data_IF_448906017660
#
_entry.id   IF_448906017660
#
_cell.length_a   1.000
_cell.length_b   1.000
_cell.length_c   1.000
_cell.angle_alpha   90.00
_cell.angle_beta   90.00
_cell.angle_gamma   90.00
#
_symmetry.space_group_name_H-M   'P 1'
#
loop_
_entity.id
_entity.type
_entity.pdbx_description
1 polymer ?
#
# COMPACT_ATOMS: atom_id res chain seq x y z
N UNK A 1 -19.87 -21.50 -48.01
CA UNK A 1 -19.74 -20.24 -46.85
C UNK A 1 -18.38 -21.25 -46.42
N UNK A 2 -17.51 -20.00 -46.32
CA UNK A 2 -15.85 -20.94 -45.19
C UNK A 2 -15.80 -20.20 -44.35
N UNK A 3 -15.95 -21.30 -43.64
CA UNK A 3 -15.49 -20.74 -42.09
C UNK A 3 -14.01 -20.27 -42.12
N UNK A 4 -14.18 -19.48 -41.99
CA UNK A 4 -12.50 -18.52 -41.34
C UNK A 4 -12.33 -19.12 -40.16
N UNK A 5 -11.68 -20.14 -39.48
CA UNK A 5 -11.13 -19.85 -38.25
C UNK A 5 -10.21 -19.24 -37.99
N UNK A 6 -10.60 -18.47 -37.09
CA UNK A 6 -9.46 -17.07 -37.28
C UNK A 6 -8.68 -18.08 -35.66
N UNK A 7 -7.15 -18.53 -36.34
CA UNK A 7 -6.08 -18.65 -35.27
C UNK A 7 -5.69 -17.93 -34.46
N UNK A 8 -5.79 -17.44 -33.34
CA UNK A 8 -4.93 -16.54 -32.60
C UNK A 8 -4.11 -17.48 -31.81
N UNK A 9 -2.07 -17.13 -32.56
CA UNK A 9 -1.67 -17.81 -32.06
C UNK A 9 -0.62 -16.78 -30.48
N UNK A 10 -0.99 -17.61 -29.57
CA UNK A 10 -0.41 -17.34 -28.11
C UNK A 10 0.99 -17.76 -27.76
N UNK A 11 1.87 -16.74 -28.01
CA UNK A 11 3.30 -17.15 -27.57
C UNK A 11 3.08 -16.91 -25.88
N UNK A 12 3.75 -17.77 -25.44
CA UNK A 12 3.54 -18.22 -23.96
C UNK A 12 5.02 -19.09 -23.86
N UNK A 13 4.96 -19.41 -22.32
CA UNK A 13 6.16 -20.69 -22.68
C UNK A 13 6.03 -21.91 -22.76
N UNK A 14 6.82 -22.68 -23.36
CA UNK A 14 6.47 -24.38 -24.43
C UNK A 14 5.43 -24.74 -22.95
N UNK A 15 4.88 -25.73 -23.36
CA UNK A 15 4.58 -27.32 -22.51
C UNK A 15 4.14 -26.38 -21.04
N UNK A 16 5.23 -27.32 -20.07
CA UNK A 16 4.66 -27.28 -17.98
C UNK A 16 4.84 -25.97 -18.18
N UNK A 17 5.45 -25.05 -18.93
CA UNK A 17 5.57 -23.25 -18.42
C UNK A 17 4.67 -22.39 -18.79
N UNK A 18 3.76 -22.74 -19.76
CA UNK A 18 2.51 -21.96 -20.45
C UNK A 18 1.99 -21.64 -19.29
N UNK A 19 1.68 -22.21 -18.17
CA UNK A 19 0.43 -21.56 -17.18
C UNK A 19 0.99 -19.98 -16.20
N UNK A 20 2.58 -19.98 -16.48
CA UNK A 20 3.13 -19.13 -15.85
C UNK A 20 3.58 -17.71 -16.21
N UNK A 21 2.01 -17.59 -16.46
CA UNK A 21 2.58 -15.48 -16.10
C UNK A 21 1.57 -14.95 -15.98
N UNK A 22 1.32 -13.10 -16.32
CA UNK A 22 0.43 -12.49 -15.53
C UNK A 22 -0.23 -11.85 -16.79
N UNK A 23 -0.24 -12.32 -17.65
CA UNK A 23 -0.87 -11.51 -19.22
C UNK A 23 -0.05 -10.51 -19.15
N UNK A 24 -0.99 -9.55 -19.96
CA UNK A 24 -0.34 -8.02 -19.74
C UNK A 24 0.46 -7.41 -18.52
N UNK A 25 0.37 -8.14 -17.75
CA UNK A 25 1.71 -7.54 -16.57
C UNK A 25 2.90 -8.58 -16.89
N UNK A 26 3.07 -9.30 -17.46
CA UNK A 26 4.47 -10.38 -17.47
C UNK A 26 5.45 -9.74 -18.10
N UNK A 27 5.69 -8.41 -18.91
CA UNK A 27 6.17 -7.38 -18.94
C UNK A 27 7.17 -6.90 -17.68
N UNK A 28 6.29 -6.46 -16.85
CA UNK A 28 6.32 -5.54 -16.18
C UNK A 28 7.47 -6.72 -14.88
N UNK A 29 7.42 -8.15 -14.94
CA UNK A 29 7.93 -9.05 -14.55
C UNK A 29 8.38 -10.13 -15.10
N UNK A 30 9.42 -9.75 -16.20
CA UNK A 30 9.89 -10.66 -17.32
C UNK A 30 10.28 -11.90 -16.79
N UNK A 31 10.37 -12.70 -17.14
CA UNK A 31 10.78 -14.40 -17.29
C UNK A 31 12.40 -14.45 -16.90
N UNK A 32 12.90 -13.62 -17.51
CA UNK A 32 14.50 -13.11 -17.07
C UNK A 32 14.51 -13.02 -15.60
N UNK A 33 14.32 -12.31 -15.63
CA UNK A 33 13.81 -11.38 -14.13
C UNK A 33 13.80 -12.32 -13.00
N UNK A 34 12.59 -13.10 -13.40
CA UNK A 34 12.45 -14.26 -12.27
C UNK A 34 13.14 -15.71 -12.15
N UNK A 35 13.64 -15.96 -13.60
CA UNK A 35 14.58 -16.61 -13.47
C UNK A 35 16.16 -16.91 -12.88
N UNK A 36 16.73 -15.35 -12.94
CA UNK A 36 17.55 -14.74 -12.20
C UNK A 36 17.39 -15.04 -10.79
N UNK A 37 16.30 -14.34 -10.29
CA UNK A 37 16.04 -14.66 -8.69
C UNK A 37 15.65 -16.17 -7.95
N UNK A 38 15.24 -16.92 -9.34
CA UNK A 38 15.19 -18.38 -8.52
C UNK A 38 16.60 -19.04 -8.72
N UNK A 39 17.69 -18.67 -9.88
CA UNK A 39 18.96 -19.01 -9.77
C UNK A 39 19.88 -18.14 -8.28
N UNK A 40 19.47 -17.19 -8.11
CA UNK A 40 20.32 -16.25 -6.88
C UNK A 40 19.56 -16.86 -5.59
N UNK A 41 18.77 -17.43 -5.38
CA UNK A 41 17.64 -18.21 -4.46
C UNK A 41 18.33 -19.65 -4.12
N UNK A 42 18.82 -19.96 -5.71
CA UNK A 42 19.13 -21.28 -5.00
C UNK A 42 17.83 -22.47 -5.27
N UNK A 43 16.55 -21.99 -6.11
CA UNK A 43 15.33 -22.37 -6.44
C UNK A 43 15.10 -22.83 -7.97
N UNK A 44 15.89 -22.89 -8.52
CA UNK A 44 15.73 -23.85 -9.96
C UNK A 44 15.79 -24.86 -9.71
N UNK A 45 14.90 -25.70 -10.75
CA UNK A 45 14.93 -27.16 -10.24
C UNK A 45 15.92 -27.90 -10.88
N UNK A 46 16.40 -28.98 -10.06
CA UNK A 46 17.26 -29.99 -11.16
C UNK A 46 16.71 -31.05 -12.52
N UNK A 47 15.40 -31.24 -12.19
CA UNK A 47 14.62 -31.86 -13.25
C UNK A 47 13.23 -30.89 -13.41
N UNK A 48 13.26 -30.58 -14.77
CA UNK A 48 11.64 -30.05 -14.99
C UNK A 48 10.30 -31.27 -14.71
N UNK A 49 9.46 -30.32 -14.32
CA UNK A 49 8.25 -31.48 -13.74
C UNK A 49 7.16 -30.37 -14.17
N UNK A 50 5.81 -30.56 -13.97
CA UNK A 50 4.69 -30.10 -14.42
C UNK A 50 4.52 -29.11 -13.70
N UNK A 51 4.83 -28.48 -12.57
CA UNK A 51 5.04 -27.13 -12.07
C UNK A 51 6.38 -27.09 -11.83
N UNK A 52 6.98 -26.67 -12.52
CA UNK A 52 8.35 -25.67 -12.81
C UNK A 52 8.15 -24.62 -11.77
N UNK A 53 9.49 -24.10 -10.92
CA UNK A 53 9.61 -23.49 -10.08
C UNK A 53 8.54 -21.17 -10.68
N UNK A 54 9.14 -21.41 -11.90
CA UNK A 54 8.88 -19.71 -12.30
C UNK A 54 7.20 -20.03 -12.63
N UNK A 55 6.91 -21.01 -12.89
CA UNK A 55 5.41 -21.27 -13.16
C UNK A 55 4.80 -20.89 -11.77
N UNK A 56 4.83 -21.67 -10.36
CA UNK A 56 4.78 -21.39 -9.15
C UNK A 56 5.00 -19.96 -8.44
N UNK A 57 5.79 -19.13 -9.02
CA UNK A 57 6.04 -18.09 -9.11
C UNK A 57 4.83 -16.99 -9.25
N UNK A 58 4.73 -17.18 -10.71
CA UNK A 58 3.64 -16.36 -11.51
C UNK A 58 2.40 -16.78 -11.28
N UNK A 59 2.01 -17.93 -10.63
CA UNK A 59 0.13 -18.37 -9.97
C UNK A 59 0.55 -18.14 -8.45
N UNK A 60 1.73 -17.58 -7.35
CA UNK A 60 1.35 -17.20 -6.46
C UNK A 60 1.19 -15.71 -6.65
N UNK A 61 1.81 -15.19 -7.59
CA UNK A 61 1.40 -13.05 -7.90
C UNK A 61 -0.05 -13.03 -8.17
N UNK A 62 -0.34 -14.10 -9.40
CA UNK A 62 -1.46 -14.07 -9.75
C UNK A 62 -2.39 -14.78 -8.80
N UNK A 63 -2.21 -15.23 -7.92
CA UNK A 63 -3.28 -15.27 -6.77
C UNK A 63 -3.33 -14.26 -5.43
N UNK A 64 -2.04 -13.11 -5.90
CA UNK A 64 -2.79 -12.07 -4.86
C UNK A 64 -3.68 -11.33 -5.32
N UNK A 65 -3.03 -11.60 -6.89
CA UNK A 65 -4.35 -10.23 -7.97
C UNK A 65 -5.99 -10.61 -7.49
N UNK A 66 -6.37 -11.93 -7.61
CA UNK A 66 -6.75 -12.98 -7.15
C UNK A 66 -7.44 -13.55 -5.93
N UNK A 67 -7.60 -12.67 -5.08
CA UNK A 67 -7.72 -12.86 -3.60
C UNK A 67 -9.02 -14.01 -2.86
N UNK A 68 -10.05 -14.05 -3.79
CA UNK A 68 -11.16 -14.88 -3.58
C UNK A 68 -10.27 -16.76 -3.94
N UNK A 69 -9.84 -16.52 -4.98
CA UNK A 69 -8.89 -18.08 -5.74
C UNK A 69 -8.13 -18.71 -5.18
N UNK A 70 -8.61 -20.18 -5.28
CA UNK A 70 -7.52 -21.24 -4.32
C UNK A 70 -6.26 -20.81 -5.79
N UNK A 71 -5.45 -21.58 -5.44
CA UNK A 71 -3.90 -21.38 -6.41
C UNK A 71 -4.42 -22.19 -7.90
N UNK A 72 -5.08 -23.96 -7.29
CA UNK A 72 -5.53 -24.61 -8.82
C UNK A 72 -6.51 -23.91 -9.86
N UNK A 73 -7.56 -23.21 -9.59
CA UNK A 73 -8.04 -22.11 -10.27
C UNK A 73 -7.60 -21.40 -10.91
N UNK A 74 -6.66 -20.78 -9.82
CA UNK A 74 -5.61 -19.46 -10.37
C UNK A 74 -4.99 -20.30 -11.64
N UNK A 75 -4.47 -21.50 -11.70
CA UNK A 75 -3.74 -22.44 -12.82
C UNK A 75 -4.68 -22.49 -13.79
N UNK A 76 -5.75 -22.90 -13.45
CA UNK A 76 -6.48 -23.51 -14.98
C UNK A 76 -7.07 -21.87 -15.57
N UNK A 77 -7.29 -20.81 -15.02
CA UNK A 77 -7.42 -19.78 -15.27
C UNK A 77 -6.70 -19.15 -16.40
N UNK A 78 -5.26 -18.71 -16.14
CA UNK A 78 -3.92 -18.78 -16.92
C UNK A 78 -4.07 -19.91 -17.92
N UNK A 79 -4.02 -21.16 -18.06
CA UNK A 79 -4.41 -21.99 -18.85
C UNK A 79 -5.28 -21.90 -19.99
N UNK A 80 -6.42 -21.31 -19.51
CA UNK A 80 -8.13 -21.24 -20.09
C UNK A 80 -8.13 -20.82 -21.64
N UNK A 81 -6.90 -19.78 -21.91
CA UNK A 81 -6.66 -19.34 -23.42
C UNK A 81 -6.10 -20.14 -24.18
N UNK A 82 -4.75 -21.00 -23.57
CA UNK A 82 -3.68 -21.66 -23.63
C UNK A 82 -4.39 -23.17 -24.37
N UNK A 83 -5.60 -23.17 -24.91
CA UNK A 83 -6.13 -24.77 -25.21
C UNK A 83 -5.42 -24.87 -26.61
N UNK A 84 -5.08 -26.61 -26.59
CA UNK A 84 -4.21 -27.14 -27.21
C UNK A 84 -2.64 -28.01 -26.73
N UNK A 85 -2.46 -27.02 -25.44
CA UNK A 85 -0.83 -27.31 -24.70
C UNK A 85 -0.72 -28.21 -23.77
N UNK A 86 -1.61 -29.31 -24.00
CA UNK A 86 -1.70 -30.55 -22.70
C UNK A 86 -1.10 -30.29 -21.90
N UNK A 87 -1.83 -29.30 -21.36
CA UNK A 87 -1.85 -28.95 -19.62
C UNK A 87 -2.13 -29.78 -18.95
N UNK A 88 -1.12 -30.44 -17.87
CA UNK A 88 -1.26 -30.90 -16.97
C UNK A 88 -2.73 -30.38 -15.90
N UNK A 89 -2.98 -30.93 -15.25
CA UNK A 89 -4.39 -30.61 -14.38
C UNK A 89 -3.82 -30.91 -12.79
N UNK A 90 -3.18 -30.22 -12.22
CA UNK A 90 -2.11 -30.08 -10.90
C UNK A 90 -3.08 -30.45 -9.95
N UNK A 91 -2.73 -31.55 -9.22
CA UNK A 91 -3.61 -31.67 -7.75
C UNK A 91 -3.14 -30.65 -7.08
N UNK A 92 -3.90 -30.60 -5.76
CA UNK A 92 -3.97 -29.66 -4.41
C UNK A 92 -2.87 -30.22 -3.64
N UNK A 93 -2.44 -31.15 -3.79
CA UNK A 93 -1.17 -32.14 -3.25
C UNK A 93 0.50 -31.63 -4.00
N UNK A 94 0.18 -31.94 -5.08
CA UNK A 94 1.15 -31.11 -6.14
C UNK A 94 1.65 -29.37 -5.67
N UNK A 95 0.51 -28.65 -6.19
CA UNK A 95 0.31 -27.19 -6.09
C UNK A 95 1.42 -27.02 -4.42
N UNK A 96 0.64 -27.46 -3.52
CA UNK A 96 1.81 -27.31 -2.31
C UNK A 96 2.82 -28.02 -2.39
N UNK A 97 2.95 -28.84 -2.43
CA UNK A 97 4.74 -29.85 -2.60
C UNK A 97 5.52 -28.56 -3.30
N UNK A 98 4.79 -28.09 -4.84
CA UNK A 98 5.68 -27.12 -5.59
C UNK A 98 6.15 -25.85 -4.60
N UNK A 99 4.90 -25.19 -3.55
CA UNK A 99 5.31 -24.30 -3.25
C UNK A 99 6.42 -24.52 -1.72
N UNK A 100 6.16 -25.37 -1.17
CA UNK A 100 6.97 -25.58 -0.32
C UNK A 100 8.45 -26.17 -0.72
N UNK A 101 8.91 -26.48 -2.06
CA UNK A 101 9.95 -26.51 -2.62
C UNK A 101 10.34 -25.27 -3.23
N UNK A 102 9.36 -24.12 -3.51
CA UNK A 102 10.21 -23.07 -3.87
C UNK A 102 10.37 -21.96 -2.80
N UNK A 103 9.78 -22.13 -1.31
CA UNK A 103 9.94 -21.12 -0.08
C UNK A 103 9.53 -20.25 -0.41
N UNK A 104 10.06 -19.12 0.59
CA UNK A 104 9.34 -17.60 0.18
C UNK A 104 10.45 -16.79 -0.20
N UNK A 105 11.28 -17.18 0.02
CA UNK A 105 13.06 -16.14 -0.58
C UNK A 105 12.68 -15.78 -1.99
N UNK A 106 12.47 -16.53 -2.83
CA UNK A 106 12.53 -16.11 -4.32
C UNK A 106 11.35 -14.55 -4.43
N UNK A 107 10.05 -14.66 -3.60
CA UNK A 107 9.41 -13.71 -3.80
C UNK A 107 9.48 -12.42 -2.50
N UNK A 108 10.52 -12.57 -1.61
CA UNK A 108 11.21 -11.50 -0.80
C UNK A 108 12.10 -10.95 -1.44
N UNK A 109 12.87 -11.84 -2.44
CA UNK A 109 14.24 -11.45 -3.25
C UNK A 109 12.75 -10.30 -4.56
N UNK A 110 12.47 -10.88 -5.46
CA UNK A 110 11.71 -10.05 -6.23
C UNK A 110 10.43 -9.20 -5.75
N UNK A 111 10.19 -8.84 -4.23
CA UNK A 111 9.71 -7.88 -3.97
C UNK A 111 10.60 -6.58 -3.75
N UNK A 112 11.68 -7.30 -3.26
CA UNK A 112 13.12 -6.31 -3.07
C UNK A 112 13.56 -5.43 -4.36
N UNK A 113 13.73 -6.26 -5.60
CA UNK A 113 14.12 -5.69 -6.91
C UNK A 113 13.03 -4.85 -7.18
N UNK A 114 11.49 -5.03 -7.37
CA UNK A 114 10.53 -4.32 -7.39
C UNK A 114 10.65 -3.14 -6.97
N UNK A 115 10.75 -3.07 -5.84
CA UNK A 115 10.81 -1.72 -4.79
C UNK A 115 11.90 -0.84 -4.89
N UNK A 116 13.31 -1.21 -5.53
CA UNK A 116 14.47 -0.40 -5.53
C UNK A 116 14.15 0.65 -6.74
N UNK A 117 13.43 -0.08 -8.06
CA UNK A 117 12.23 0.84 -9.50
C UNK A 117 11.54 1.30 -9.28
N UNK A 118 11.59 2.16 -8.58
CA UNK A 118 9.74 2.70 -8.38
C UNK A 118 9.60 3.18 -9.65
N UNK A 119 7.97 3.51 -9.53
CA UNK A 119 8.04 4.43 -10.59
C UNK A 119 8.43 5.80 -10.72
N UNK A 120 9.02 6.47 -11.65
CA UNK A 120 9.28 7.53 -11.89
C UNK A 120 8.42 8.57 -11.20
N UNK A 121 8.59 9.67 -10.03
CA UNK A 121 8.16 10.76 -9.89
C UNK A 121 8.48 11.37 -10.56
N UNK A 122 7.55 11.90 -11.69
CA UNK A 122 7.43 13.17 -12.60
C UNK A 122 7.83 14.49 -11.95
N UNK A 123 7.09 14.96 -10.97
CA UNK A 123 7.59 16.17 -10.21
C UNK A 123 7.59 15.86 -8.90
N UNK A 124 8.90 15.90 -7.92
CA UNK A 124 9.29 15.54 -6.80
C UNK A 124 8.83 16.52 -5.78
N UNK A 125 8.31 16.85 -4.80
CA UNK A 125 7.84 18.09 -3.99
C UNK A 125 8.99 18.91 -3.70
N UNK A 126 9.47 19.39 -4.19
CA UNK A 126 10.12 21.29 -3.47
C UNK A 126 11.56 19.87 -3.86
N UNK A 127 11.93 19.52 -4.54
CA UNK A 127 12.93 18.43 -4.76
C UNK A 127 13.16 17.12 -4.07
N UNK A 128 11.91 16.80 -3.40
CA UNK A 128 12.28 15.77 -2.85
C UNK A 128 11.05 14.81 -2.71
N UNK A 129 11.58 13.17 -2.35
CA UNK A 129 10.51 12.32 -2.96
C UNK A 129 9.44 12.32 -1.67
N UNK A 130 8.56 12.29 -1.87
CA UNK A 130 7.46 12.16 -0.35
C UNK A 130 6.99 10.85 -0.23
N UNK A 131 7.56 10.65 1.12
CA UNK A 131 7.33 8.74 1.25
C UNK A 131 6.36 8.95 2.69
N UNK A 132 5.48 8.25 3.24
CA UNK A 132 4.53 7.46 4.25
C UNK A 132 4.90 6.22 4.38
N UNK A 133 5.45 6.15 5.91
CA UNK A 133 5.20 4.95 6.78
C UNK A 133 4.21 4.67 7.80
N UNK A 134 3.40 3.64 7.74
CA UNK A 134 2.32 3.29 8.39
C UNK A 134 2.37 1.43 8.22
N UNK A 135 0.88 1.14 9.49
CA UNK A 135 1.09 -0.06 9.69
C UNK A 135 -0.61 -1.21 9.41
N UNK A 136 -0.39 -1.78 8.86
CA UNK A 136 -1.93 -2.13 9.06
C UNK A 136 -1.90 -4.01 9.79
N UNK A 137 -3.10 -4.57 9.84
CA UNK A 137 -2.99 -5.79 10.14
C UNK A 137 -4.28 -6.66 9.07
N UNK A 138 -3.24 -7.72 8.44
CA UNK A 138 -4.51 -8.90 8.03
C UNK A 138 -4.72 -10.20 8.55
N UNK A 139 -5.65 -10.75 9.08
CA UNK A 139 -6.28 -11.78 8.95
C UNK A 139 -6.07 -13.02 8.70
N UNK A 140 -5.36 -14.12 9.53
CA UNK A 140 -5.17 -15.63 8.88
C UNK A 140 -5.24 -16.59 9.52
N UNK A 141 -5.23 -17.57 8.88
CA UNK A 141 -6.23 -19.10 9.51
C UNK A 141 -6.00 -19.16 10.77
N UNK A 142 -6.89 -19.36 11.83
CA UNK A 142 -6.05 -19.72 13.35
C UNK A 142 -5.95 -21.49 13.11
N UNK A 143 -4.24 -21.70 13.55
CA UNK A 143 -3.61 -22.81 13.35
C UNK A 143 -2.48 -22.70 14.49
N UNK A 144 -2.54 -24.13 14.69
CA UNK A 144 -1.33 -24.19 15.26
C UNK A 144 -0.14 -23.30 15.48
N UNK A 145 0.48 -23.31 14.16
CA UNK A 145 2.02 -23.03 13.97
C UNK A 145 1.89 -21.50 13.67
N UNK A 146 0.60 -21.04 13.20
CA UNK A 146 0.34 -19.19 13.02
C UNK A 146 -0.18 -18.81 14.72
N UNK A 147 -0.54 -19.30 15.67
CA UNK A 147 -0.68 -18.96 17.05
C UNK A 147 0.25 -19.14 17.55
N UNK A 148 1.19 -19.92 17.60
CA UNK A 148 2.48 -20.12 18.24
C UNK A 148 3.83 -19.03 17.71
N UNK A 149 2.84 -18.18 16.53
CA UNK A 149 4.43 -17.15 15.87
C UNK A 149 3.56 -15.95 16.08
N UNK A 150 2.37 -15.77 15.90
CA UNK A 150 1.33 -14.27 16.27
C UNK A 150 0.87 -14.31 17.58
N UNK A 151 0.95 -15.32 18.16
CA UNK A 151 -0.30 -15.13 19.10
C UNK A 151 -1.95 -15.10 19.08
N UNK A 152 -3.00 -14.76 19.76
CA UNK A 152 -3.92 -14.41 19.97
C UNK A 152 -4.04 -13.03 20.34
N UNK A 153 -5.10 -11.70 19.20
CA UNK A 153 -4.72 -10.22 20.02
C UNK A 153 -6.32 -10.40 20.81
N UNK A 154 -5.74 -9.63 21.97
CA UNK A 154 -6.56 -9.74 23.02
C UNK A 154 -7.30 -7.81 22.66
N UNK A 155 -8.59 -7.39 22.89
CA UNK A 155 -9.09 -6.42 22.59
C UNK A 155 -10.36 -6.38 23.67
N UNK A 156 -10.74 -5.11 24.11
CA UNK A 156 -11.41 -4.77 25.26
C UNK A 156 -12.54 -5.82 25.35
N UNK A 157 -13.19 -6.54 24.31
CA UNK A 157 -14.27 -7.30 24.03
C UNK A 157 -13.57 -8.77 23.90
N UNK A 158 -12.15 -9.03 24.18
CA UNK A 158 -12.18 -10.42 24.51
C UNK A 158 -11.02 -10.59 23.61
N UNK A 159 -11.05 -12.05 23.05
CA UNK A 159 -10.00 -12.41 22.22
C UNK A 159 -9.85 -12.45 20.58
N UNK A 160 -9.35 -11.99 20.13
CA UNK A 160 -10.05 -11.90 18.45
C UNK A 160 -9.50 -13.27 17.83
N UNK A 161 -11.17 -13.36 16.80
CA UNK A 161 -11.04 -14.70 16.20
C UNK A 161 -9.94 -15.63 15.79
N UNK A 162 -9.48 -14.50 14.80
CA UNK A 162 -8.36 -14.81 14.14
C UNK A 162 -7.08 -14.23 14.38
N UNK A 163 -6.09 -15.17 14.54
CA UNK A 163 -4.87 -14.12 14.56
C UNK A 163 -4.21 -13.42 13.49
N UNK A 164 -3.89 -12.23 13.86
CA UNK A 164 -3.59 -10.80 13.15
C UNK A 164 -1.38 -10.74 12.49
N UNK A 165 -1.42 -10.90 11.22
CA UNK A 165 0.09 -10.21 11.33
C UNK A 165 -0.24 -8.86 10.89
N UNK A 166 0.73 -8.08 11.35
CA UNK A 166 1.16 -6.71 11.31
C UNK A 166 1.91 -6.49 9.90
N UNK A 167 1.72 -5.76 8.71
CA UNK A 167 2.44 -5.12 7.83
C UNK A 167 2.62 -3.69 7.51
N UNK A 168 4.06 -3.42 7.64
CA UNK A 168 4.07 -2.24 7.85
C UNK A 168 4.89 -1.25 6.36
N UNK A 169 4.44 -0.87 5.96
CA UNK A 169 5.43 -0.25 4.35
C UNK A 169 5.27 1.60 4.55
N UNK A 170 6.52 1.42 4.07
CA UNK A 170 7.07 2.72 3.12
C UNK A 170 6.64 3.21 1.77
N UNK A 171 6.14 3.96 1.84
CA UNK A 171 5.28 4.61 0.23
C UNK A 171 5.44 5.55 -0.34
N UNK A 172 5.80 5.16 -1.85
CA UNK A 172 5.78 7.09 -2.18
C UNK A 172 4.55 7.66 -2.12
N UNK A 173 4.19 8.70 -1.25
CA UNK A 173 3.26 9.13 -1.68
C UNK A 173 2.61 9.25 -3.13
N UNK A 174 3.35 9.67 -4.23
CA UNK A 174 2.89 10.21 -5.65
C UNK A 174 2.59 9.37 -6.20
N UNK A 175 2.74 8.07 -6.22
CA UNK A 175 2.62 6.67 -6.87
C UNK A 175 1.45 6.01 -6.36
N UNK A 176 2.11 5.60 -5.09
CA UNK A 176 1.48 4.50 -4.15
C UNK A 176 2.28 3.49 -4.34
N UNK A 177 3.14 3.07 -4.78
CA UNK A 177 4.55 2.47 -4.94
C UNK A 177 5.22 2.08 -3.96
N UNK A 178 5.14 0.73 -3.27
CA UNK A 178 6.24 0.55 -2.38
C UNK A 178 7.64 0.75 -2.24
N UNK A 179 8.11 1.84 -1.54
CA UNK A 179 9.36 1.74 -0.90
C UNK A 179 10.26 0.62 -0.41
N UNK A 180 9.61 0.03 0.24
CA UNK A 180 10.14 -1.19 1.61
C UNK A 180 8.86 -1.87 1.99
N UNK A 181 8.74 -2.82 3.02
CA UNK A 181 7.79 -3.45 3.55
C UNK A 181 8.48 -4.43 4.16
N UNK A 182 8.02 -4.72 5.74
CA UNK A 182 8.36 -5.57 6.33
C UNK A 182 7.09 -6.00 7.56
N UNK A 183 6.98 -7.51 7.70
CA UNK A 183 5.57 -8.22 8.63
C UNK A 183 6.31 -9.21 9.50
N UNK A 184 4.90 -9.33 10.25
CA UNK A 184 5.88 -10.09 11.89
C UNK A 184 4.37 -9.69 12.81
N UNK A 185 4.49 -10.33 14.38
CA UNK A 185 3.59 -10.33 15.01
C UNK A 185 3.06 -8.63 15.28
N UNK A 186 1.86 -8.61 15.47
CA UNK A 186 1.36 -6.77 15.81
C UNK A 186 1.85 -6.88 17.43
N UNK A 187 2.83 -5.30 16.90
CA UNK A 187 3.36 -4.38 17.76
C UNK A 187 2.21 -3.55 18.47
N UNK A 188 2.73 -3.57 20.12
CA UNK A 188 2.05 -2.39 20.43
C UNK A 188 3.04 -1.13 20.33
N UNK A 189 3.96 -0.99 19.65
CA UNK A 189 4.82 0.20 19.67
C UNK A 189 5.23 -0.26 18.06
N UNK A 190 4.24 0.36 16.73
CA UNK A 190 4.89 0.31 15.59
C UNK A 190 6.15 0.88 14.81
N UNK A 191 6.71 1.81 15.72
CA UNK A 191 8.18 2.32 15.03
C UNK A 191 9.05 0.92 15.20
N UNK A 192 8.89 -0.23 16.25
CA UNK A 192 9.80 -0.97 16.14
C UNK A 192 10.14 -1.56 15.44
N UNK A 193 9.06 -2.11 14.23
CA UNK A 193 9.00 -3.15 13.29
C UNK A 193 9.44 -1.92 12.18
N UNK A 194 9.22 -1.44 12.56
CA UNK A 194 9.37 0.11 10.88
C UNK A 194 10.67 0.62 11.22
N UNK A 195 11.58 0.22 12.14
CA UNK A 195 13.11 0.46 11.80
C UNK A 195 13.89 0.11 10.99
N UNK A 196 12.95 -1.67 10.76
CA UNK A 196 13.85 -2.30 9.62
C UNK A 196 13.58 -1.40 8.37
N UNK A 197 12.61 -0.25 7.98
CA UNK A 197 12.99 0.36 6.71
C UNK A 197 13.56 0.89 6.44
N UNK A 198 14.17 1.83 7.75
CA UNK A 198 15.31 2.65 7.82
C UNK A 198 16.42 2.43 6.20
N UNK A 199 16.33 1.02 6.11
CA UNK A 199 17.71 0.81 5.57
C UNK A 199 17.66 1.08 3.76
N UNK A 200 16.39 1.42 3.54
CA UNK A 200 16.06 1.98 1.91
C UNK A 200 15.28 3.69 2.14
N UNK A 201 15.33 4.29 3.30
CA UNK A 201 15.67 5.36 3.12
C UNK A 201 17.03 5.75 2.70
N UNK A 202 17.31 7.62 1.76
CA UNK A 202 18.44 8.28 1.57
C UNK A 202 17.86 9.53 1.59
N UNK A 203 19.24 10.45 1.17
CA UNK A 203 18.61 11.53 0.92
C UNK A 203 18.29 12.20 -0.30
N UNK A 204 17.15 12.78 0.11
CA UNK A 204 16.46 13.12 -1.48
C UNK A 204 14.84 12.78 -0.69
N UNK A 205 14.55 12.12 0.14
CA UNK A 205 13.74 11.38 0.45
C UNK A 205 12.94 12.75 1.84
N UNK A 206 11.27 12.77 1.98
CA UNK A 206 10.83 13.54 2.93
C UNK A 206 9.92 12.47 3.29
N UNK A 207 10.06 11.69 4.90
CA UNK A 207 9.07 10.63 5.22
C UNK A 207 8.01 11.22 6.24
N UNK A 208 6.69 11.20 6.25
CA UNK A 208 5.67 11.51 6.58
C UNK A 208 5.47 10.29 7.33
N UNK A 209 5.11 11.15 8.97
CA UNK A 209 5.23 10.02 10.01
C UNK A 209 4.26 10.54 10.71
N UNK A 210 3.09 9.66 11.24
CA UNK A 210 2.37 10.07 12.30
C UNK A 210 2.58 9.73 13.45
N UNK A 211 1.45 10.36 14.28
CA UNK A 211 2.01 10.50 16.07
C UNK A 211 2.69 9.49 16.35
N UNK A 212 2.11 7.85 15.91
CA UNK A 212 2.50 6.68 16.41
C UNK A 212 4.04 6.51 16.37
N UNK A 213 4.96 7.43 15.72
CA UNK A 213 6.43 7.40 15.32
C UNK A 213 7.24 8.58 15.66
N UNK A 214 6.51 9.27 16.77
CA UNK A 214 7.41 10.20 17.30
C UNK A 214 8.79 10.12 18.86
N UNK A 215 9.18 8.74 18.41
CA UNK A 215 10.09 8.53 19.30
C UNK A 215 11.49 8.75 18.91
N UNK A 216 12.35 9.49 19.53
CA UNK A 216 13.50 10.15 19.96
C UNK A 216 14.36 9.24 18.97
N UNK A 217 14.65 8.27 19.50
CA UNK A 217 15.67 7.17 18.87
C UNK A 217 15.01 7.08 17.45
N UNK A 218 13.94 6.65 17.39
CA UNK A 218 13.78 6.48 16.19
C UNK A 218 13.95 7.49 14.84
N UNK A 219 13.17 8.96 15.32
CA UNK A 219 13.43 9.92 14.24
C UNK A 219 15.08 10.68 14.12
N UNK A 220 15.82 9.84 15.01
CA UNK A 220 17.42 10.21 15.47
C UNK A 220 18.38 9.06 13.86
N UNK A 221 17.67 7.66 14.27
CA UNK A 221 18.05 6.71 13.09
C UNK A 221 17.82 7.53 11.57
N UNK A 222 16.50 8.01 11.78
CA UNK A 222 15.84 8.34 10.57
C UNK A 222 16.47 9.15 9.71
N UNK A 223 17.10 10.23 10.56
CA UNK A 223 17.83 11.02 9.92
C UNK A 223 19.48 10.96 9.39
N UNK A 224 19.47 9.81 10.11
CA UNK A 224 21.35 9.47 9.97
C UNK A 224 21.52 8.76 8.76
N UNK A 225 20.41 8.43 7.83
CA UNK A 225 20.00 8.21 6.75
C UNK A 225 20.18 9.36 5.95
N UNK A 226 20.17 10.33 6.24
CA UNK A 226 20.05 11.49 5.06
C UNK A 226 18.58 11.96 4.63
N UNK A 227 17.69 11.37 5.09
CA UNK A 227 16.16 11.59 5.01
C UNK A 227 15.76 12.57 6.21
N UNK A 228 14.92 13.21 5.17
CA UNK A 228 13.94 14.42 5.89
C UNK A 228 12.87 13.59 6.52
N UNK A 229 12.13 14.35 7.42
CA UNK A 229 10.94 13.90 8.03
C UNK A 229 9.93 14.84 8.23
N UNK A 230 8.63 14.50 8.50
CA UNK A 230 7.58 15.34 8.90
C UNK A 230 7.19 14.78 10.29
N UNK A 231 7.04 14.76 10.97
CA UNK A 231 6.10 14.00 12.18
C UNK A 231 5.12 14.32 12.94
N UNK A 232 3.57 13.96 12.96
CA UNK A 232 2.87 14.60 14.05
C UNK A 232 3.23 14.30 15.30
N UNK A 233 3.05 15.16 16.17
CA UNK A 233 3.20 14.84 17.56
C UNK A 233 2.21 15.30 18.53
N UNK A 234 2.23 14.55 20.24
CA UNK A 234 0.86 14.60 20.41
C UNK A 234 0.98 16.15 20.58
N UNK A 235 -0.66 16.24 20.93
CA UNK A 235 -1.05 17.59 21.54
C UNK A 235 -0.51 18.71 22.81
N UNK A 236 -0.36 17.32 23.40
CA UNK A 236 -0.05 17.39 24.74
C UNK A 236 1.97 17.94 24.91
N UNK A 237 2.81 17.52 23.57
CA UNK A 237 3.87 17.79 23.61
C UNK A 237 4.34 19.17 23.82
N UNK A 238 4.94 19.39 24.76
CA UNK A 238 5.93 20.54 25.21
C UNK A 238 6.93 20.75 24.40
N UNK A 239 6.67 21.75 23.49
CA UNK A 239 8.12 22.38 22.47
C UNK A 239 8.65 23.95 22.84
N UNK A 240 9.29 24.33 23.63
CA UNK A 240 9.97 25.79 23.82
C UNK A 240 10.50 25.90 22.65
N UNK A 241 9.84 27.26 22.00
CA UNK A 241 10.90 28.18 21.20
C UNK A 241 12.05 28.53 21.56
N UNK A 242 12.88 27.81 20.25
CA UNK A 242 14.30 28.78 20.75
C UNK A 242 14.47 29.92 19.47
N UNK A 243 13.54 29.79 18.35
CA UNK A 243 14.19 30.87 17.73
C UNK A 243 12.10 30.76 16.70
N UNK A 244 11.61 31.83 16.65
CA UNK A 244 10.38 31.70 15.55
C UNK A 244 10.73 32.53 14.40
N UNK A 245 9.74 31.83 13.25
CA UNK A 245 10.24 32.53 11.69
C UNK A 245 8.44 33.27 11.48
N UNK A 246 8.95 34.18 10.20
CA UNK A 246 8.21 34.99 10.13
C UNK A 246 6.70 34.09 9.76
N UNK A 247 6.75 32.94 8.80
CA UNK A 247 5.57 31.55 8.42
C UNK A 247 4.82 31.24 10.01
N UNK A 248 5.21 31.57 10.82
CA UNK A 248 4.48 31.21 12.00
C UNK A 248 5.16 29.70 12.39
N UNK A 249 5.67 29.32 12.11
CA UNK A 249 6.75 28.36 12.80
C UNK A 249 7.64 28.63 13.45
N UNK A 250 8.53 27.34 14.53
CA UNK A 250 9.44 27.65 15.01
C UNK A 250 10.53 26.27 15.48
N UNK A 251 11.80 27.24 15.65
CA UNK A 251 12.84 25.93 15.98
C UNK A 251 12.59 25.76 17.33
N UNK A 252 12.66 24.76 17.57
CA UNK A 252 12.65 23.98 18.76
C UNK A 252 13.66 22.72 18.93
N UNK A 253 13.54 21.88 20.34
CA UNK A 253 14.46 20.74 20.60
C UNK A 253 13.25 19.61 20.67
N UNK A 254 14.10 18.74 19.69
CA UNK A 254 12.93 17.06 20.20
C UNK A 254 14.19 16.15 20.67
N UNK A 255 14.72 15.68 21.67
CA UNK A 255 15.02 14.75 22.04
C UNK A 255 16.80 15.54 21.74
N UNK A 256 17.77 16.36 22.04
CA UNK A 256 18.52 16.95 21.94
C UNK A 256 19.09 17.53 20.11
N UNK A 257 17.94 17.33 19.40
CA UNK A 257 17.91 17.70 17.89
C UNK A 257 17.14 18.64 17.80
N UNK A 258 17.61 19.72 17.11
CA UNK A 258 16.64 20.76 16.32
C UNK A 258 15.73 19.76 15.39
N UNK A 259 15.24 20.45 15.50
CA UNK A 259 13.58 20.55 14.57
C UNK A 259 12.49 21.77 14.48
N UNK A 260 11.87 22.08 13.61
CA UNK A 260 11.05 23.04 13.36
C UNK A 260 9.61 22.29 13.41
N UNK A 261 8.94 23.41 14.51
CA UNK A 261 7.26 22.85 14.72
C UNK A 261 6.67 23.74 14.07
N UNK A 262 5.56 23.35 14.10
CA UNK A 262 4.43 23.77 12.96
C UNK A 262 2.89 23.57 13.87
N UNK A 263 2.39 24.48 14.45
CA UNK A 263 1.02 24.22 15.11
C UNK A 263 0.20 24.95 13.68
N UNK A 264 -0.77 23.90 13.20
CA UNK A 264 -1.61 23.76 12.15
C UNK A 264 -2.98 23.59 12.99
N UNK A 265 -4.07 24.34 12.37
CA UNK A 265 -5.96 24.32 12.91
C UNK A 265 -6.17 24.08 10.93
N UNK A 266 -6.42 22.81 11.26
CA UNK A 266 -7.42 22.46 9.65
C UNK A 266 -8.57 22.02 10.67
N UNK A 267 -9.20 23.56 9.49
CA UNK A 267 -10.97 23.31 9.71
C UNK A 267 -11.78 22.52 8.25
N UNK A 268 -12.70 21.33 8.67
CA UNK A 268 -13.18 21.17 7.64
C UNK A 268 -15.14 21.59 8.04
N UNK A 269 -15.57 22.42 6.69
CA UNK A 269 -16.21 23.18 6.98
C UNK A 269 -17.34 22.09 6.02
N UNK A 270 -18.74 21.80 6.29
CA UNK A 270 -19.26 20.99 5.09
C UNK A 270 -20.89 21.75 5.94
N UNK A 271 -21.82 21.19 5.05
CA UNK A 271 -22.98 21.39 4.74
C UNK A 271 -23.92 21.26 6.24
N UNK A 272 -23.23 19.99 6.80
CA UNK A 272 -23.91 19.72 8.20
C UNK A 272 -22.92 20.54 9.17
N UNK A 273 -21.94 21.16 8.89
CA UNK A 273 -21.37 22.41 9.70
C UNK A 273 -19.66 22.20 9.69
N UNK A 274 -19.12 23.37 10.89
CA UNK A 274 -17.33 23.02 10.47
C UNK A 274 -16.92 22.29 12.04
N UNK A 275 -15.74 20.91 11.56
CA UNK A 275 -14.84 20.62 12.50
C UNK A 275 -13.72 20.68 12.45
N UNK A 276 -13.17 21.60 13.62
CA UNK A 276 -11.87 22.04 13.86
C UNK A 276 -10.55 20.94 14.80
N UNK A 277 -9.76 20.72 14.28
CA UNK A 277 -8.61 19.71 14.67
C UNK A 277 -7.45 20.53 14.55
N UNK A 278 -6.70 20.63 15.60
CA UNK A 278 -5.12 21.26 15.44
C UNK A 278 -4.57 20.14 15.61
N UNK A 279 -3.22 20.32 15.31
CA UNK A 279 -2.19 19.35 14.88
C UNK A 279 -0.32 19.88 14.81
N UNK A 280 -0.22 19.50 15.75
CA UNK A 280 1.48 19.84 16.14
C UNK A 280 2.57 19.24 15.10
N UNK A 281 3.07 19.65 14.03
CA UNK A 281 3.67 18.93 13.52
C UNK A 281 5.22 19.04 13.78
N UNK A 282 6.48 18.60 13.93
CA UNK A 282 8.01 18.24 13.47
C UNK A 282 8.31 18.42 12.49
N UNK A 283 9.18 18.85 11.78
CA UNK A 283 9.66 18.58 10.35
C UNK A 283 11.49 18.90 11.00
N UNK A 284 12.49 17.94 10.14
CA UNK A 284 14.04 18.10 10.39
C UNK A 284 13.99 19.23 8.98
N UNK A 285 13.10 19.73 8.21
CA UNK A 285 13.18 20.62 7.42
C UNK A 285 13.59 22.41 8.03
N UNK A 286 14.47 22.51 8.50
CA UNK A 286 14.97 23.87 9.00
C UNK A 286 14.83 25.39 8.61
N UNK A 287 15.02 25.27 6.86
CA UNK A 287 15.08 25.95 6.24
C UNK A 287 13.48 26.63 5.69
N UNK A 288 12.68 27.63 6.50
CA UNK A 288 11.33 27.87 6.22
C UNK A 288 11.40 29.11 5.12
N UNK A 289 12.21 29.66 4.65
CA UNK A 289 12.36 30.05 3.37
C UNK A 289 12.32 28.98 1.94
N UNK A 290 13.05 28.41 1.57
CA UNK A 290 12.96 26.65 1.08
C UNK A 290 11.27 25.72 1.09
N UNK A 291 11.42 25.80 2.10
CA UNK A 291 9.90 24.76 2.94
C UNK A 291 9.03 25.76 3.48
N UNK A 292 8.27 26.48 3.48
CA UNK A 292 7.66 27.40 4.04
C UNK A 292 6.30 26.47 5.12
N UNK A 293 6.05 26.92 6.18
CA UNK A 293 5.03 26.19 6.92
C UNK A 293 3.97 25.83 6.74
N UNK A 294 2.92 26.72 5.86
CA UNK A 294 2.04 25.96 4.99
C UNK A 294 2.05 25.12 3.75
N UNK A 295 3.07 25.10 3.40
CA UNK A 295 3.95 24.13 1.82
C UNK A 295 4.10 22.54 2.63
N UNK A 296 3.97 22.62 4.07
CA UNK A 296 4.54 21.66 4.50
C UNK A 296 3.13 21.47 5.11
N UNK A 297 2.36 21.84 5.74
CA UNK A 297 1.27 21.95 6.21
C UNK A 297 0.24 20.46 5.06
N UNK A 298 0.41 21.13 3.97
CA UNK A 298 -0.74 20.88 2.65
C UNK A 298 0.01 19.39 2.24
N UNK A 299 1.41 19.34 1.93
CA UNK A 299 1.82 18.15 2.08
C UNK A 299 1.71 16.77 2.54
N UNK A 300 1.82 17.27 4.08
CA UNK A 300 1.66 16.29 5.59
C UNK A 300 0.18 15.75 5.35
N UNK A 301 -0.84 16.28 4.22
CA UNK A 301 -1.91 15.67 3.97
C UNK A 301 -1.67 14.20 3.17
N UNK A 302 -0.59 14.45 2.44
CA UNK A 302 -0.81 13.34 1.57
C UNK A 302 0.37 11.92 2.03
N UNK A 303 0.39 12.20 3.20
CA UNK A 303 0.48 10.77 4.38
C UNK A 303 -0.63 10.10 4.12
N UNK A 304 -1.65 10.14 3.85
CA UNK A 304 -2.90 9.76 4.08
C UNK A 304 -3.05 8.26 2.63
N UNK A 305 -2.19 8.70 1.93
CA UNK A 305 -2.18 8.25 0.50
C UNK A 305 -1.65 6.52 1.10
N UNK A 306 -0.53 5.99 2.09
CA UNK A 306 -0.27 4.87 3.00
C UNK A 306 -1.57 4.06 3.34
N UNK A 307 -2.54 4.84 3.58
CA UNK A 307 -4.01 4.43 4.60
C UNK A 307 -4.75 3.58 2.92
N UNK A 308 -4.92 4.84 1.39
CA UNK A 308 -5.44 4.20 0.55
C UNK A 308 -4.48 3.15 0.05
N UNK A 309 -3.19 2.84 0.15
CA UNK A 309 -2.31 2.26 -0.11
C UNK A 309 -2.85 0.36 0.17
N UNK A 310 -3.17 0.43 1.87
CA UNK A 310 -3.37 -0.16 3.03
C UNK A 310 -5.07 -0.98 2.44
N UNK A 311 -6.01 0.34 1.97
CA UNK A 311 -7.63 0.05 1.65
C UNK A 311 -7.38 -0.68 0.27
N UNK A 312 -6.62 -0.38 -0.46
CA UNK A 312 -6.41 -1.30 -2.25
C UNK A 312 -5.95 -2.26 -1.67
N UNK A 313 -5.09 -2.82 -1.04
CA UNK A 313 -4.87 -4.68 -0.38
C UNK A 313 -5.43 -4.99 -0.14
N UNK A 314 -6.70 -4.30 1.37
CA UNK A 314 -7.35 -5.21 2.51
C UNK A 314 -8.47 -5.10 1.76
N UNK A 315 -9.32 -4.14 1.15
CA UNK A 315 -10.21 -4.08 0.96
C UNK A 315 -10.64 -4.69 -0.46
N UNK A 316 -9.64 -3.78 -1.83
CA UNK A 316 -9.98 -4.53 -3.17
C UNK A 316 -9.54 -5.69 -3.78
N UNK A 317 -8.01 -5.90 -3.17
CA UNK A 317 -7.28 -7.29 -3.66
C UNK A 317 -7.80 -8.47 -2.72
N UNK A 318 -8.26 -8.32 -1.47
CA UNK A 318 -8.53 -9.20 -0.53
C UNK A 318 -9.93 -9.31 -0.67
N UNK A 319 -10.60 -8.20 -0.62
CA UNK A 319 -12.32 -8.25 -0.23
C UNK A 319 -12.59 -8.67 1.58
N UNK A 320 -11.26 -8.32 2.06
CA UNK A 320 -11.23 -8.16 3.71
C UNK A 320 -11.31 -9.74 3.68
N UNK A 321 -10.61 -10.55 3.48
CA UNK A 321 -10.74 -12.29 3.49
C UNK A 321 -9.51 -12.45 4.36
N UNK A 322 -9.71 -13.48 5.06
CA UNK A 322 -8.64 -13.83 5.64
C UNK A 322 -7.17 -14.13 4.37
N UNK A 323 -6.41 -14.72 5.12
CA UNK A 323 -5.04 -15.15 4.00
C UNK A 323 -5.22 -16.98 3.99
N UNK A 324 -5.04 -17.29 2.84
CA UNK A 324 -5.06 -18.90 2.79
C UNK A 324 -3.94 -20.20 3.50
N UNK A 325 -2.52 -19.64 3.76
CA UNK A 325 -1.55 -20.07 4.55
C UNK A 325 -1.77 -20.38 5.71
N UNK A 326 -1.25 -21.67 6.60
CA UNK A 326 -1.87 -21.98 7.86
C UNK A 326 -0.34 -22.07 8.68
N UNK A 327 0.82 -21.74 7.44
CA UNK A 327 2.44 -21.85 8.35
C UNK A 327 2.82 -20.21 8.34
N UNK A 328 4.28 -19.97 8.79
CA UNK A 328 4.61 -18.84 8.53
C UNK A 328 5.27 -18.61 7.66
N UNK A 329 6.09 -19.84 7.34
CA UNK A 329 6.93 -19.91 6.00
C UNK A 329 5.61 -19.81 4.56
N UNK A 330 4.62 -20.14 4.92
CA UNK A 330 3.50 -19.95 3.58
C UNK A 330 2.95 -18.67 3.78
N UNK A 331 2.49 -17.88 5.22
CA UNK A 331 2.03 -17.11 5.15
C UNK A 331 3.10 -15.80 4.34
N UNK A 332 4.75 -16.29 4.89
CA UNK A 332 5.42 -14.84 3.95
C UNK A 332 5.71 -15.39 2.89
N UNK A 333 5.10 -16.15 2.24
CA UNK A 333 4.96 -16.69 0.49
C UNK A 333 3.82 -16.00 0.21
N UNK A 334 2.74 -15.72 0.80
CA UNK A 334 1.88 -15.24 1.01
C UNK A 334 1.34 -13.42 0.85
N UNK A 335 2.22 -13.37 1.52
CA UNK A 335 1.88 -11.40 2.50
C UNK A 335 3.13 -11.21 1.09
N UNK A 336 3.93 -11.82 0.60
CA UNK A 336 4.99 -11.05 -0.65
C UNK A 336 4.44 -11.14 -1.82
N UNK A 337 3.78 -12.16 -2.27
CA UNK A 337 3.05 -12.56 -4.03
C UNK A 337 2.01 -10.98 -4.03
N UNK A 338 1.72 -11.12 -2.55
CA UNK A 338 0.32 -10.19 -2.72
C UNK A 338 1.13 -8.63 -2.80
N UNK A 339 2.06 -8.28 -1.77
CA UNK A 339 2.71 -7.17 -2.26
C UNK A 339 3.13 -6.76 -3.42
N UNK A 340 3.61 -8.07 -4.37
CA UNK A 340 4.37 -8.03 -5.78
C UNK A 340 2.80 -7.51 -6.67
N UNK A 341 1.57 -8.05 -6.48
CA UNK A 341 0.83 -8.03 -6.99
C UNK A 341 0.31 -6.54 -7.12
N UNK A 342 0.23 -6.16 -6.48
CA UNK A 342 0.26 -4.53 -5.74
C UNK A 342 0.97 -3.60 -6.42
N UNK A 343 2.20 -4.54 -6.21
CA UNK A 343 3.22 -3.11 -6.71
C UNK A 343 3.52 -3.18 -8.29
N UNK A 344 3.07 -4.33 -9.36
CA UNK A 344 2.98 -4.61 -10.29
C UNK A 344 1.83 -3.62 -11.27
N UNK A 345 0.70 -4.06 -10.17
CA UNK A 345 -0.76 -2.82 -10.56
C UNK A 345 -0.17 -1.29 -9.93
N UNK A 346 0.32 -0.93 -9.50
CA UNK A 346 0.90 0.83 -8.86
C UNK A 346 2.08 0.86 -10.52
N UNK A 347 2.79 0.34 -11.09
CA UNK A 347 4.08 0.41 -11.75
C UNK A 347 3.05 0.37 -13.59
N UNK A 348 1.90 -0.06 -13.55
CA UNK A 348 1.37 0.19 -14.65
C UNK A 348 0.18 1.39 -14.60
N UNK A 349 -0.19 1.29 -13.42
CA UNK A 349 -1.13 2.54 -13.36
C UNK A 349 -0.06 3.78 -13.45
N UNK A 350 0.98 4.01 -12.80
CA UNK A 350 1.91 5.08 -12.87
C UNK A 350 2.29 5.66 -14.27
N UNK A 351 2.74 4.28 -15.28
CA UNK A 351 2.86 4.63 -16.23
C UNK A 351 1.89 4.66 -17.50
N UNK A 352 1.04 4.91 -17.12
CA UNK A 352 -0.45 5.31 -17.68
C UNK A 352 -0.78 6.58 -17.75
N UNK A 353 -0.45 6.95 -16.55
CA UNK A 353 -0.64 8.03 -15.22
C UNK A 353 0.25 9.11 -16.11
N UNK A 354 1.68 9.08 -16.27
CA UNK A 354 2.66 9.53 -17.31
C UNK A 354 2.29 9.81 -18.55
N UNK A 355 2.00 8.86 -19.57
CA UNK A 355 1.58 8.63 -20.45
C UNK A 355 0.56 9.84 -21.05
N UNK A 356 -0.51 10.11 -19.69
CA UNK A 356 -1.70 10.73 -20.05
C UNK A 356 -1.46 12.16 -19.79
N UNK A 357 -0.14 12.83 -19.05
CA UNK A 357 -0.23 13.90 -18.91
C UNK A 357 -0.61 13.96 -17.49
N UNK A 358 -1.48 12.70 -16.84
CA UNK A 358 -2.11 12.91 -15.09
C UNK A 358 -1.51 12.28 -13.88
N UNK A 359 -1.50 12.95 -13.00
CA UNK A 359 -1.14 12.54 -11.80
C UNK A 359 -1.50 10.30 -11.70
N UNK A 360 -0.70 9.49 -10.76
CA UNK A 360 -0.72 8.36 -11.20
C UNK A 360 -2.37 8.31 -10.48
N UNK A 361 -2.68 9.02 -8.61
CA UNK A 361 -4.07 8.98 -8.35
C UNK A 361 -4.82 9.14 -9.63
N UNK A 362 -4.87 9.33 -10.66
CA UNK A 362 -6.59 9.34 -11.19
C UNK A 362 -6.18 8.12 -12.03
N UNK A 363 -5.25 7.12 -12.13
CA UNK A 363 -5.49 5.94 -12.70
C UNK A 363 -6.34 4.98 -11.87
N UNK A 364 -7.15 4.66 -12.17
CA UNK A 364 -8.21 2.96 -11.32
C UNK A 364 -7.62 2.03 -10.99
N UNK A 365 -7.21 1.85 -9.99
CA UNK A 365 -6.59 0.75 -9.07
C UNK A 365 -7.80 -0.33 -9.29
N UNK A 366 -8.96 -0.59 -9.25
CA UNK A 366 -10.07 -1.20 -8.96
C UNK A 366 -9.80 -1.97 -10.63
N UNK A 367 -9.96 -0.97 -12.16
CA UNK A 367 -10.14 -0.94 -13.31
C UNK A 367 -8.18 -1.72 -13.81
N UNK A 368 -7.47 -1.45 -13.07
CA UNK A 368 -6.08 -2.02 -13.11
C UNK A 368 -6.19 -3.44 -13.05
N UNK A 369 -6.42 -3.97 -11.72
CA UNK A 369 -6.87 -5.42 -11.25
C UNK A 369 -7.58 -5.95 -12.18
N UNK A 370 -9.28 -5.45 -12.19
CA UNK A 370 -9.92 -5.96 -13.49
C UNK A 370 -9.14 -6.00 -14.84
N UNK A 371 -8.95 -5.68 -15.60
CA UNK A 371 -7.99 -5.58 -16.93
C UNK A 371 -7.00 -6.55 -16.43
N UNK A 372 -6.51 -6.50 -15.72
CA UNK A 372 -5.23 -7.37 -14.97
C UNK A 372 -5.60 -9.03 -15.10
N UNK A 373 -6.87 -9.04 -14.31
CA UNK A 373 -7.08 -10.45 -14.07
C UNK A 373 -7.89 -11.08 -15.69
N UNK A 374 -8.21 -10.27 -16.57
CA UNK A 374 -9.13 -10.33 -17.93
C UNK A 374 -8.05 -11.01 -18.51
N UNK A 375 -6.73 -10.48 -18.60
CA UNK A 375 -5.72 -10.59 -19.37
C UNK A 375 -4.96 -11.97 -18.89
N UNK A 376 -5.12 -12.14 -17.90
CA UNK A 376 -4.51 -13.76 -17.25
C UNK A 376 -5.28 -14.91 -17.83
N UNK A 377 -6.86 -14.59 -17.91
CA UNK A 377 -7.62 -15.52 -18.15
C UNK A 377 -7.47 -15.90 -20.05
N UNK A 378 -7.13 -14.55 -20.37
CA UNK A 378 -7.20 -14.35 -21.96
C UNK A 378 -5.81 -14.76 -22.50
N UNK A 379 -5.03 -14.92 -21.28
CA UNK A 379 -3.31 -15.18 -22.03
C UNK A 379 -2.82 -13.96 -23.36
N UNK A 380 -3.38 -12.75 -22.52
CA UNK A 380 -3.28 -11.69 -23.51
C UNK A 380 -2.13 -10.93 -23.71
N UNK A 381 -1.04 -10.58 -24.14
CA UNK A 381 0.01 -10.05 -24.44
C UNK A 381 1.06 -10.34 -23.13
N UNK A 382 1.38 -11.47 -23.69
CA UNK A 382 2.53 -12.20 -22.20
C UNK A 382 3.30 -12.08 -22.70
N UNK A 383 4.23 -11.89 -24.05
CA UNK A 383 5.59 -11.46 -23.96
C UNK A 383 5.45 -9.74 -23.85
N UNK A 384 4.81 -9.28 -23.34
CA UNK A 384 4.41 -7.44 -23.20
C UNK A 384 4.05 -6.99 -24.82
N UNK A 385 4.14 -5.62 -24.69
CA UNK A 385 4.12 -5.27 -26.00
C UNK A 385 5.61 -4.94 -26.75
N UNK A 386 5.37 -4.68 -28.36
CA UNK A 386 6.52 -4.62 -28.99
C UNK A 386 7.43 -3.80 -28.85
N UNK A 387 7.30 -2.59 -27.88
CA UNK A 387 8.26 -2.20 -27.10
C UNK A 387 7.53 -1.53 -26.13
N UNK A 388 8.79 -1.58 -24.64
CA UNK A 388 8.66 -1.51 -23.04
C UNK A 388 8.33 0.11 -23.15
N UNK A 389 8.19 0.74 -24.28
CA UNK A 389 8.03 2.35 -23.87
C UNK A 389 6.25 2.26 -23.59
N UNK A 390 5.42 1.17 -24.28
CA UNK A 390 4.07 0.65 -24.94
C UNK A 390 3.55 0.62 -23.64
N UNK A 391 2.62 0.91 -22.66
CA UNK A 391 2.15 0.87 -21.98
C UNK A 391 0.96 -0.54 -21.40
N UNK A 392 1.39 -1.48 -22.71
CA UNK A 392 0.76 -2.64 -22.91
C UNK A 392 -0.95 -2.71 -22.66
N UNK A 393 -2.16 -3.39 -22.91
CA UNK A 393 -3.25 -3.18 -22.78
C UNK A 393 -3.78 -2.54 -21.13
N UNK A 394 -3.59 -3.19 -20.38
CA UNK A 394 -4.30 -2.66 -19.07
C UNK A 394 -3.56 -0.78 -19.03
N UNK A 395 -2.22 -0.57 -19.27
CA UNK A 395 -2.02 0.55 -18.79
C UNK A 395 -2.36 1.86 -20.48
N UNK A 396 -2.97 0.93 -21.16
CA UNK A 396 -3.85 2.03 -22.40
C UNK A 396 -5.06 1.90 -21.98
N UNK A 397 -5.87 0.96 -21.33
CA UNK A 397 -6.96 0.97 -20.91
C UNK A 397 -6.94 2.30 -20.05
N UNK A 398 -6.04 2.21 -19.01
CA UNK A 398 -6.27 3.08 -18.47
C UNK A 398 -5.65 4.43 -18.07
N UNK A 399 -5.51 5.05 -19.58
CA UNK A 399 -4.79 6.27 -19.80
C UNK A 399 -5.91 6.69 -20.82
N UNK A 400 -6.65 5.74 -21.23
CA UNK A 400 -8.11 5.81 -21.96
C UNK A 400 -9.35 6.30 -21.19
N UNK A 401 -9.21 5.98 -19.91
CA UNK A 401 -10.11 5.83 -18.93
C UNK A 401 -10.00 6.71 -17.63
N UNK A 402 -9.47 7.49 -17.66
CA UNK A 402 -8.84 8.56 -15.90
C UNK A 402 -9.82 8.47 -15.20
N UNK A 403 -9.96 8.68 -13.86
CA UNK A 403 -11.08 8.61 -13.17
C UNK A 403 -11.04 10.14 -13.12
N UNK A 404 -12.85 10.55 -12.72
CA UNK A 404 -12.93 12.01 -12.32
C UNK A 404 -12.42 11.98 -11.74
N UNK A 405 -11.90 13.58 -11.07
CA UNK A 405 -11.34 14.33 -9.76
C UNK A 405 -11.85 13.93 -8.83
N UNK A 406 -11.47 13.77 -7.98
CA UNK A 406 -11.44 13.25 -6.35
C UNK A 406 -12.52 13.92 -6.03
N UNK A 407 -13.71 13.77 -5.85
CA UNK A 407 -15.04 13.87 -4.95
C UNK A 407 -14.52 14.50 -3.40
N UNK A 408 -14.68 15.34 -3.02
CA UNK A 408 -14.65 15.35 -1.40
C UNK A 408 -15.51 14.52 -0.53
N UNK A 409 -15.52 13.97 -0.26
CA UNK A 409 -16.44 12.61 0.57
C UNK A 409 -16.26 12.72 2.11
N UNK A 410 -17.61 13.15 2.36
CA UNK A 410 -17.55 13.62 3.91
C UNK A 410 -18.70 12.26 4.15
N UNK A 411 -18.52 11.45 4.94
CA UNK A 411 -19.31 10.39 5.57
C UNK A 411 -19.32 10.60 6.88
N UNK A 412 -20.41 10.88 7.77
CA UNK A 412 -20.34 10.97 8.68
C UNK A 412 -20.69 9.23 9.52
N UNK A 413 -19.77 8.71 10.21
CA UNK A 413 -19.50 7.48 11.09
C UNK A 413 -20.84 6.77 11.43
N UNK A 414 -21.76 6.70 10.23
CA UNK A 414 -23.03 5.89 10.66
C UNK A 414 -22.88 4.29 9.82
N UNK A 415 -23.00 3.71 11.06
CA UNK A 415 -23.36 2.36 10.32
C UNK A 415 -24.81 2.54 9.33
N UNK A 416 -24.32 1.98 7.95
CA UNK A 416 -26.04 2.89 6.95
C UNK A 416 -26.07 1.42 6.48
N UNK A 417 -25.62 0.21 6.95
CA UNK A 417 -25.73 -1.26 6.82
C UNK A 417 -25.22 -2.05 7.92
N UNK A 418 -26.43 -2.44 8.59
CA UNK A 418 -25.49 -3.22 9.78
C UNK A 418 -24.78 -4.87 9.40
N UNK A 419 -23.70 -5.10 9.94
CA UNK A 419 -23.30 -6.42 9.03
C UNK A 419 -23.60 -7.58 9.78
N UNK A 420 -24.68 -7.45 10.32
CA UNK A 420 -25.19 -8.70 10.75
C UNK A 420 -26.60 -8.95 9.78
N UNK A 421 -26.51 -10.59 9.31
CA UNK A 421 -27.61 -11.05 8.59
C UNK A 421 -28.56 -10.95 8.97
N UNK A 422 -28.99 -11.10 10.05
CA UNK A 422 -30.18 -11.18 11.42
C UNK A 422 -30.35 -9.44 11.28
N UNK A 423 -31.22 -9.62 11.31
CA UNK A 423 -32.41 -7.86 11.21
C UNK A 423 -32.39 -7.51 12.96
N UNK A 424 -31.48 -6.56 12.82
CA UNK A 424 -31.07 -6.18 14.41
C UNK A 424 -32.97 -5.39 14.49
N UNK A 425 -33.26 -6.62 15.98
CA UNK A 425 -34.80 -6.34 16.49
C UNK A 425 -35.23 -5.14 16.54
N UNK A 426 -36.42 -5.11 15.91
CA UNK A 426 -37.23 -3.92 16.25
C UNK A 426 -36.46 -2.34 16.49
N UNK A 427 -35.84 -1.74 15.97
CA UNK A 427 -35.55 -0.25 16.53
C UNK A 427 -36.70 0.51 16.35
N UNK A 428 -37.86 0.89 17.43
CA UNK A 428 -38.96 1.88 17.28
C UNK A 428 -38.48 2.97 16.64
N UNK A 429 -39.83 3.23 15.62
CA UNK A 429 -40.70 4.20 14.96
C UNK A 429 -39.45 5.33 14.64
N UNK A 430 -39.32 5.67 14.25
CA UNK A 430 -39.32 7.26 13.04
C UNK A 430 -38.23 7.59 12.64
N UNK A 431 -37.39 7.37 12.30
CA UNK A 431 -35.98 8.38 11.39
C UNK A 431 -36.43 8.16 9.61
N UNK A 432 -36.67 9.21 8.90
CA UNK A 432 -36.77 9.06 7.30
C UNK A 432 -35.61 8.75 7.04
N UNK A 433 -35.23 7.71 5.61
CA UNK A 433 -34.36 7.75 5.29
C UNK A 433 -33.58 8.79 4.25
N UNK A 434 -32.44 9.68 5.30
CA UNK A 434 -32.09 10.83 4.90
C UNK A 434 -30.98 10.46 3.46
N UNK A 435 -31.67 10.68 2.53
CA UNK A 435 -30.78 10.99 1.34
C UNK A 435 -29.52 11.97 1.33
N UNK A 436 -28.80 11.53 2.17
CA UNK A 436 -27.47 12.89 2.10
C UNK A 436 -27.53 13.46 0.88
N UNK A 437 -27.18 14.45 0.76
CA UNK A 437 -27.11 15.24 -0.81
C UNK A 437 -25.14 14.98 -0.76
N UNK A 438 -24.78 14.99 -1.81
CA UNK A 438 -23.64 15.04 -2.63
C UNK A 438 -23.20 16.52 -1.66
N UNK A 439 -22.90 16.76 -0.47
CA UNK A 439 -22.31 18.31 -0.30
C UNK A 439 -21.17 18.86 -0.41
N UNK A 440 -21.02 20.02 -0.62
CA UNK A 440 -19.89 20.69 -0.70
C UNK A 440 -19.23 20.74 0.31
N UNK A 441 -17.17 20.78 0.54
CA UNK A 441 -17.08 20.92 1.41
C UNK A 441 -15.93 21.52 0.90
N UNK A 442 -15.02 22.39 2.17
CA UNK A 442 -14.07 23.42 2.03
C UNK A 442 -12.94 22.85 3.24
N UNK A 443 -11.87 22.31 3.05
CA UNK A 443 -10.79 22.17 3.96
C UNK A 443 -9.99 23.29 3.88
N UNK A 444 -9.32 24.37 5.38
CA UNK A 444 -8.84 24.87 5.55
C UNK A 444 -7.57 24.98 6.22
N UNK A 445 -6.30 24.96 6.54
CA UNK A 445 -5.46 24.53 7.16
C UNK A 445 -4.94 26.29 7.24
N UNK A 446 -4.71 26.20 8.64
CA UNK A 446 -4.37 28.04 8.90
C UNK A 446 -2.86 27.68 9.85
N UNK A 447 -1.93 28.19 9.61
CA UNK A 447 -0.96 28.21 10.64
C UNK A 447 -1.10 29.23 12.16
N UNK A 448 -1.05 28.11 12.82
CA UNK A 448 -1.03 29.05 13.96
C UNK A 448 0.21 30.00 14.54
N UNK A 449 0.09 30.98 14.55
CA UNK A 449 1.21 31.91 15.00
C UNK A 449 1.09 32.08 16.54
N UNK A 450 0.39 31.93 17.06
CA UNK A 450 0.64 31.61 18.87
C UNK A 450 0.74 30.11 19.22
N UNK A 451 1.64 30.19 19.99
CA UNK A 451 1.50 28.81 20.88
C UNK A 451 0.59 28.43 21.62
N UNK A 452 0.06 27.29 21.73
CA UNK A 452 -1.00 26.77 22.84
C UNK A 452 -0.71 26.88 24.06
N UNK A 453 0.44 27.20 24.72
CA UNK A 453 1.16 27.17 25.96
C UNK A 453 1.20 29.00 26.51
N UNK A 454 0.71 30.41 25.61
CA UNK A 454 0.97 31.58 26.39
C UNK A 454 -0.24 31.48 27.06
N UNK A 455 -0.48 31.05 28.25
CA UNK A 455 -1.52 31.55 28.85
C UNK A 455 -1.02 32.93 29.36
N UNK A 456 -1.36 33.78 29.69
CA UNK A 456 -0.55 35.25 30.40
C UNK A 456 -0.43 35.12 32.41
N UNK A 457 0.70 35.44 32.40
CA UNK A 457 0.71 35.28 33.92
C UNK A 457 -0.11 36.39 34.44
N UNK A 458 -1.35 35.86 35.47
CA UNK A 458 -1.94 36.84 36.23
C UNK A 458 -1.01 36.76 37.64
N UNK A 459 -0.35 38.00 37.77
CA UNK A 459 -0.51 38.37 39.07
C UNK A 459 -1.22 38.08 40.05
N UNK A 460 -0.07 37.47 41.35
CA UNK A 460 -0.58 36.61 42.49
C UNK A 460 -1.38 38.08 43.68
N UNK A 461 -2.80 38.16 43.15
CA UNK A 461 -2.97 39.20 44.26
C UNK A 461 -2.62 38.62 46.27
N UNK A 462 -1.70 39.46 46.46
CA UNK A 462 -1.36 39.57 47.76
C UNK A 462 -2.77 40.22 48.15
N UNK A 463 -2.72 39.20 49.46
CA UNK A 463 -3.75 39.01 50.70
C UNK A 463 -3.21 38.41 51.93
#
# INVERSE_FOLDING_TARGET
MSESVITRSVAAGAGCFAPGHLGPLTWLLPFSVVDEVLARTGRVQRRVRDLPARVVVYLLVAQGLCGSVSLGAVYRMAGAALGGAGLPDPTRQGLHAARVRLGSRPLQLLLRELCRHPAAVPQPWRGLEVCAVDGTVLAVPDSAATRAWLGKHKHRYGTAGYPLVQVIALVYCSTRTLADAVFGPVSGREFVPARRLLRSLHTGMLVLLDAGFDAAGFLSDLVATGADFTVRLPRTARLPALQRYPDGSWLTLRAGREVRAIAVTVQVTTDQGTRTSTWLLATSLLNWRTHPADAIAACYHDRWEVEETFCSVKSTMLGGRVLHCTTPAGLAQEIHALLISYQLLRLVMARAGTAAGLPCTAMGFALALRETVNGITTATEIDGPPDARLLGAVGTYLRDHPLPPRRLRIYNRLVKRSLSKYAAGKIGNGKKRQTVPTGTAHITATINHNSPNSHPHQPKRQT
#
